data_IF_457122391253
#
_entry.id   IF_457122391253
#
_cell.length_a   1.000
_cell.length_b   1.000
_cell.length_c   1.000
_cell.angle_alpha   90.00
_cell.angle_beta   90.00
_cell.angle_gamma   90.00
#
_symmetry.space_group_name_H-M   'P 1'
#
loop_
_entity.id
_entity.type
_entity.pdbx_description
1 polymer ?
#
# COMPACT_ATOMS: atom_id res chain seq x y z
N UNK A 1 -18.28 5.34 16.93
CA UNK A 1 -19.15 4.02 16.52
C UNK A 1 -18.68 2.89 16.23
N UNK A 2 -19.01 1.62 16.07
CA UNK A 2 -18.67 0.28 16.15
C UNK A 2 -17.16 0.28 15.25
N UNK A 3 -16.43 -0.34 15.86
CA UNK A 3 -15.31 -1.06 15.11
C UNK A 3 -15.49 -2.15 14.44
N UNK A 4 -15.36 -1.93 12.77
CA UNK A 4 -15.72 -3.36 11.60
C UNK A 4 -14.72 -3.41 10.80
N UNK A 5 -13.90 -4.58 11.03
CA UNK A 5 -13.24 -5.22 10.11
C UNK A 5 -13.77 -4.74 8.65
N UNK A 6 -12.40 -4.22 8.40
CA UNK A 6 -12.67 -4.44 6.41
C UNK A 6 -13.00 -5.87 5.74
N UNK A 7 -12.78 -7.21 5.75
CA UNK A 7 -12.91 -8.21 5.21
C UNK A 7 -14.82 -7.69 5.65
N UNK A 8 -15.31 -7.07 7.05
CA UNK A 8 -17.00 -8.15 7.20
C UNK A 8 -17.28 -6.76 6.24
N UNK A 9 -16.87 -5.77 5.92
CA UNK A 9 -17.51 -4.76 5.02
C UNK A 9 -17.72 -5.17 3.63
N UNK A 10 -16.51 -5.79 2.95
CA UNK A 10 -16.65 -6.60 1.67
C UNK A 10 -17.73 -7.79 1.37
N UNK A 11 -17.48 -8.86 2.53
CA UNK A 11 -18.28 -9.57 2.91
C UNK A 11 -19.80 -9.89 2.58
N UNK A 12 -20.21 -8.62 3.72
CA UNK A 12 -21.58 -8.77 3.66
C UNK A 12 -21.71 -6.67 4.10
N UNK A 13 -21.35 -6.04 3.14
CA UNK A 13 -21.29 -4.20 2.63
C UNK A 13 -22.49 -3.37 3.09
N UNK A 14 -23.88 -4.78 2.20
CA UNK A 14 -25.25 -4.10 2.71
C UNK A 14 -26.05 -4.15 4.51
N UNK A 15 -25.25 -5.01 5.14
CA UNK A 15 -25.75 -4.69 6.74
C UNK A 15 -25.50 -3.41 7.39
N UNK A 16 -24.48 -2.98 6.80
CA UNK A 16 -23.60 -1.79 7.06
C UNK A 16 -24.31 -0.72 6.72
N UNK A 17 -24.84 -0.67 5.56
CA UNK A 17 -25.72 0.48 4.68
C UNK A 17 -26.34 2.10 5.49
N UNK A 18 -25.83 2.81 5.43
CA UNK A 18 -26.45 3.96 6.28
C UNK A 18 -26.04 4.19 7.66
N UNK A 19 -24.76 3.48 7.77
CA UNK A 19 -24.89 3.48 9.40
C UNK A 19 -23.34 4.03 9.48
N UNK A 20 -23.11 4.65 10.97
CA UNK A 20 -21.82 5.35 11.55
C UNK A 20 -21.00 4.33 11.61
N UNK A 21 -20.04 4.07 11.08
CA UNK A 21 -18.97 2.66 11.67
C UNK A 21 -17.55 3.55 11.57
N UNK A 22 -16.48 2.78 12.54
CA UNK A 22 -15.14 2.78 12.10
C UNK A 22 -14.60 2.25 11.53
N UNK A 23 -13.51 2.28 10.78
CA UNK A 23 -12.86 0.72 10.48
C UNK A 23 -11.24 1.61 10.65
N UNK A 24 -10.22 0.35 10.53
CA UNK A 24 -9.07 0.75 11.22
C UNK A 24 -8.32 -0.02 9.77
N UNK A 25 -7.09 0.75 9.20
CA UNK A 25 -6.55 0.69 8.22
C UNK A 25 -5.36 1.19 7.79
N UNK A 26 -4.69 0.75 7.12
CA UNK A 26 -3.60 1.34 6.31
C UNK A 26 -4.40 2.31 5.36
N UNK A 27 -3.92 3.58 5.29
CA UNK A 27 -4.10 4.22 3.79
C UNK A 27 -2.86 3.80 2.36
N UNK A 28 -3.17 3.59 1.46
CA UNK A 28 -2.52 2.92 0.31
C UNK A 28 -3.17 3.67 -1.28
N UNK A 29 -2.18 3.73 -1.97
CA UNK A 29 -2.48 4.25 -3.17
C UNK A 29 -2.24 5.83 -3.53
N UNK A 30 -3.17 6.72 -3.61
CA UNK A 30 -3.18 7.96 -4.16
C UNK A 30 -3.80 8.61 -3.59
N UNK A 31 -3.55 9.93 -3.21
CA UNK A 31 -4.86 10.74 -2.44
C UNK A 31 -5.30 11.92 -3.76
N UNK A 32 -6.33 11.22 -4.01
CA UNK A 32 -6.97 11.78 -5.44
C UNK A 32 -8.08 13.25 -4.76
N UNK A 33 -7.45 14.18 -4.86
CA UNK A 33 -8.00 15.48 -4.71
C UNK A 33 -9.18 15.34 -5.55
N UNK A 34 -10.67 16.34 -4.95
CA UNK A 34 -11.28 16.40 -6.50
C UNK A 34 -11.84 18.15 -6.00
N UNK A 35 -12.54 18.74 -7.19
CA UNK A 35 -13.44 19.79 -6.95
C UNK A 35 -14.37 20.30 -6.33
N UNK A 36 -14.99 19.17 -5.77
CA UNK A 36 -15.82 19.23 -4.92
C UNK A 36 -15.30 19.55 -3.65
N UNK A 37 -13.85 19.82 -3.35
CA UNK A 37 -13.30 19.41 -1.79
C UNK A 37 -13.41 18.31 -1.36
N UNK A 38 -13.10 17.49 -1.93
CA UNK A 38 -13.33 15.93 -1.34
C UNK A 38 -12.21 15.30 -1.93
N UNK A 39 -11.65 14.38 -0.68
CA UNK A 39 -10.49 13.89 -1.01
C UNK A 39 -10.89 12.19 -0.97
N UNK A 40 -10.18 11.37 -1.54
CA UNK A 40 -10.59 9.77 -2.39
C UNK A 40 -8.80 9.16 -1.85
N UNK A 41 -9.22 8.29 -1.28
CA UNK A 41 -8.24 7.05 -1.34
C UNK A 41 -9.01 5.86 -0.72
N UNK A 42 -7.58 4.72 -0.38
CA UNK A 42 -8.29 3.74 -0.15
C UNK A 42 -7.43 2.84 1.43
N UNK A 43 -8.60 2.36 1.84
CA UNK A 43 -7.58 1.77 3.39
C UNK A 43 -7.93 0.56 3.04
N UNK A 44 -6.78 -0.11 3.64
CA UNK A 44 -6.50 -1.43 3.40
C UNK A 44 -6.68 -1.89 4.89
N UNK A 45 -6.68 -3.33 5.47
CA UNK A 45 -7.11 -4.01 6.54
C UNK A 45 -5.32 -4.63 7.01
N UNK A 46 -4.53 -4.48 6.12
CA UNK A 46 -2.89 -5.03 6.18
C UNK A 46 -2.09 -3.99 5.68
N UNK A 47 -0.88 -4.28 5.70
CA UNK A 47 0.59 -3.87 5.30
C UNK A 47 0.31 -4.18 4.05
N UNK A 48 0.15 -2.53 3.05
CA UNK A 48 0.59 -3.21 1.70
C UNK A 48 1.88 -3.28 1.05
N UNK A 49 3.24 -2.71 1.44
CA UNK A 49 4.37 -3.32 1.32
C UNK A 49 5.24 -4.05 1.96
N UNK A 50 4.41 -4.40 3.28
CA UNK A 50 5.05 -5.76 3.82
C UNK A 50 4.34 -6.98 3.55
N UNK A 51 3.10 -6.93 3.17
CA UNK A 51 2.54 -8.25 2.52
C UNK A 51 2.23 -8.21 0.96
N UNK A 52 2.77 -7.47 0.23
CA UNK A 52 2.30 -7.55 -1.00
C UNK A 52 2.68 -8.58 -1.98
N UNK A 53 1.54 -8.94 -2.67
CA UNK A 53 1.49 -10.41 -3.17
C UNK A 53 3.12 -10.68 -4.42
N UNK A 54 3.75 -9.20 -4.71
CA UNK A 54 4.75 -9.50 -5.03
C UNK A 54 5.94 -9.81 -4.65
N UNK A 55 5.99 -9.69 -3.48
CA UNK A 55 6.90 -10.16 -2.51
C UNK A 55 6.67 -11.79 -1.50
N UNK A 56 5.52 -12.35 -2.55
CA UNK A 56 5.11 -13.80 -1.69
C UNK A 56 4.16 -13.49 -0.59
N UNK A 57 3.52 -12.59 -0.24
CA UNK A 57 2.13 -12.67 0.73
C UNK A 57 1.48 -13.42 0.52
N UNK A 58 0.34 -13.45 1.13
CA UNK A 58 -1.33 -14.32 1.34
C UNK A 58 -2.33 -14.04 0.06
N UNK A 59 -2.37 -15.06 -0.82
CA UNK A 59 -3.21 -14.21 -1.96
C UNK A 59 -4.45 -14.09 -1.76
N UNK A 60 -5.01 -14.80 -0.43
CA UNK A 60 -6.38 -14.64 0.54
C UNK A 60 -6.18 -13.42 1.35
N UNK A 61 -7.29 -12.80 1.28
CA UNK A 61 -7.34 -11.74 2.12
C UNK A 61 -5.90 -10.85 2.45
N UNK A 62 -5.11 -11.01 1.79
CA UNK A 62 -3.88 -9.83 1.39
C UNK A 62 -4.07 -8.13 0.43
N UNK A 63 -3.81 -6.87 1.25
CA UNK A 63 -3.86 -5.97 0.23
C UNK A 63 -5.55 -5.54 0.37
N UNK A 64 -6.57 -6.07 0.91
CA UNK A 64 -7.75 -5.87 0.71
C UNK A 64 -8.74 -4.78 1.15
N UNK A 65 -8.85 -3.65 0.75
CA UNK A 65 -9.56 -2.62 0.87
C UNK A 65 -10.65 -2.23 0.43
N UNK A 66 -10.98 -1.05 1.47
CA UNK A 66 -11.97 -0.14 0.91
C UNK A 66 -11.65 1.28 0.12
N UNK A 67 -12.84 1.86 -0.71
CA UNK A 67 -12.33 3.39 -0.87
C UNK A 67 -12.91 3.71 0.43
N UNK A 68 -12.53 5.26 0.57
CA UNK A 68 -12.68 6.32 1.36
C UNK A 68 -12.96 7.96 0.85
N UNK A 69 -14.16 8.63 1.34
CA UNK A 69 -14.32 9.88 0.65
C UNK A 69 -14.40 10.54 1.87
N UNK A 70 -13.74 11.55 2.11
CA UNK A 70 -13.04 12.41 3.13
C UNK A 70 -13.32 13.87 2.88
N UNK A 71 -13.57 15.24 3.39
CA UNK A 71 -13.16 16.30 3.42
C UNK A 71 -11.53 16.38 3.15
N UNK A 72 -11.31 17.61 2.19
CA UNK A 72 -9.56 17.42 1.65
C UNK A 72 -9.08 17.84 3.42
N UNK A 73 -10.07 18.58 4.10
CA UNK A 73 -9.48 19.12 5.59
C UNK A 73 -8.92 18.11 6.20
N UNK A 74 -9.20 17.02 6.22
CA UNK A 74 -8.89 15.64 7.14
C UNK A 74 -7.64 15.25 6.57
N UNK A 75 -7.49 15.35 5.37
CA UNK A 75 -5.74 14.82 4.82
C UNK A 75 -4.74 15.63 4.40
N UNK A 76 -5.12 17.12 5.80
CA UNK A 76 -3.95 17.83 5.34
C UNK A 76 -3.17 17.28 6.83
N UNK A 77 -1.59 17.56 6.17
CA UNK A 77 -0.98 17.20 6.96
C UNK A 77 -1.23 15.30 6.97
N UNK A 78 -1.34 14.88 6.10
CA UNK A 78 -1.27 13.26 6.14
C UNK A 78 -0.20 12.89 5.52
N UNK A 79 0.59 12.19 6.21
CA UNK A 79 2.24 11.43 5.43
C UNK A 79 1.83 10.25 3.99
N UNK A 80 2.61 10.08 3.11
CA UNK A 80 1.88 9.71 1.94
C UNK A 80 1.39 8.21 1.67
N UNK A 81 0.68 7.90 1.30
CA UNK A 81 -0.22 6.98 1.17
C UNK A 81 0.53 5.82 0.58
N UNK A 82 0.43 4.70 1.68
CA UNK A 82 1.10 3.36 1.43
C UNK A 82 1.61 2.55 -0.34
N UNK A 83 2.51 2.10 -0.62
CA UNK A 83 3.15 1.96 -1.70
C UNK A 83 4.43 0.88 -1.89
N UNK A 84 4.61 0.80 -3.07
CA UNK A 84 6.14 0.06 -3.10
C UNK A 84 6.73 -0.06 -2.06
N UNK A 85 7.51 -0.55 -1.07
CA UNK A 85 8.06 0.05 -0.19
C UNK A 85 7.77 1.08 0.96
N UNK A 86 6.68 1.58 0.88
CA UNK A 86 5.96 2.59 1.66
C UNK A 86 5.03 2.46 2.40
N UNK A 87 5.42 2.19 3.64
CA UNK A 87 3.88 2.14 4.60
C UNK A 87 3.44 3.07 5.09
N UNK A 88 2.09 3.19 4.49
CA UNK A 88 1.08 4.34 4.97
C UNK A 88 0.95 4.57 6.23
N UNK A 89 -0.11 5.67 6.16
CA UNK A 89 -0.24 5.43 7.72
C UNK A 89 -1.64 5.09 8.22
N UNK A 90 -1.48 4.27 9.47
CA UNK A 90 -2.28 3.74 10.01
C UNK A 90 -3.49 4.50 10.38
N UNK A 91 -4.32 4.21 10.28
CA UNK A 91 -5.74 5.04 10.96
C UNK A 91 -6.82 4.34 10.97
N UNK A 92 -7.52 5.41 11.95
CA UNK A 92 -9.10 4.96 12.28
C UNK A 92 -9.79 5.92 11.44
N UNK A 93 -10.31 5.42 10.88
CA UNK A 93 -11.46 5.91 9.81
C UNK A 93 -13.11 6.46 10.78
N UNK A 94 -13.65 7.28 10.80
CA UNK A 94 -15.02 6.96 11.11
C UNK A 94 -15.76 7.86 10.24
N UNK A 95 -16.98 7.20 10.17
CA UNK A 95 -18.33 7.73 9.02
C UNK A 95 -19.01 7.11 8.42
N UNK A 96 -20.23 7.22 7.49
CA UNK A 96 -21.32 6.95 6.97
C UNK A 96 -20.81 5.81 6.04
N UNK A 97 -21.39 4.34 6.52
CA UNK A 97 -20.92 4.03 5.14
C UNK A 97 -22.03 3.82 4.17
N UNK A 98 -21.36 3.70 2.94
CA UNK A 98 -22.56 4.09 1.21
C UNK A 98 -22.08 2.93 0.68
N UNK A 99 -23.07 1.93 0.79
CA UNK A 99 -23.56 0.72 0.15
C UNK A 99 -23.76 1.10 -1.08
N UNK A 100 -23.55 0.51 -2.69
CA UNK A 100 -24.08 0.65 -3.74
C UNK A 100 -24.56 2.16 -3.93
N UNK A 101 -23.91 3.45 -3.75
CA UNK A 101 -24.45 4.81 -4.09
C UNK A 101 -25.43 4.77 -5.52
N UNK A 102 -26.04 5.37 -5.45
CA UNK A 102 -26.60 5.55 -7.01
C UNK A 102 -26.25 6.58 -7.59
N UNK A 103 -26.28 8.09 -6.43
CA UNK A 103 -25.26 9.46 -6.78
C UNK A 103 -24.29 8.94 -7.54
N UNK A 104 -23.28 7.75 -7.64
CA UNK A 104 -21.66 7.42 -7.80
C UNK A 104 -21.80 6.63 -7.97
N UNK A 105 -22.55 5.92 -9.15
CA UNK A 105 -22.52 5.20 -10.42
C UNK A 105 -22.69 3.44 -9.39
N UNK A 106 -22.73 2.95 -8.02
CA UNK A 106 -23.42 2.31 -7.57
C UNK A 106 -21.85 1.56 -7.08
N UNK A 107 -21.36 2.84 -6.63
CA UNK A 107 -19.77 2.45 -5.52
C UNK A 107 -20.18 2.62 -4.29
N UNK A 108 -19.31 1.27 -3.77
CA UNK A 108 -19.33 1.38 -1.78
C UNK A 108 -18.22 1.97 -1.53
N UNK A 109 -18.70 2.77 -0.41
CA UNK A 109 -17.36 3.19 -0.33
C UNK A 109 -17.77 4.21 1.47
N UNK A 110 -16.69 4.42 2.47
CA UNK A 110 -16.85 5.12 3.65
C UNK A 110 -16.79 6.50 2.81
N UNK A 111 -18.14 7.00 4.02
CA UNK A 111 -17.79 8.97 3.40
C UNK A 111 -17.64 9.26 5.20
N UNK A 112 -16.15 9.90 5.43
CA UNK A 112 -15.85 9.52 6.46
C UNK A 112 -15.63 10.85 7.24
N UNK A 113 -15.85 11.27 8.47
CA UNK A 113 -16.27 12.54 8.99
C UNK A 113 -15.68 12.39 10.32
N UNK A 114 -14.26 11.88 10.49
CA UNK A 114 -13.67 11.89 11.56
C UNK A 114 -12.42 10.86 11.26
N UNK A 115 -11.21 11.32 10.87
CA UNK A 115 -9.97 10.41 10.90
C UNK A 115 -9.19 10.82 11.81
N UNK A 116 -8.48 9.49 12.48
CA UNK A 116 -7.26 9.88 13.54
C UNK A 116 -6.12 8.95 13.08
N UNK A 117 -4.77 9.56 13.31
CA UNK A 117 -4.04 8.86 12.73
C UNK A 117 -3.02 8.14 13.78
N UNK A 118 -3.19 6.31 13.92
CA UNK A 118 -2.41 5.90 14.79
C UNK A 118 -1.24 5.67 15.14
N UNK A 119 -0.35 5.51 13.34
CA UNK A 119 0.82 5.40 13.01
C UNK A 119 1.21 6.12 12.20
N UNK A 120 2.13 6.67 11.94
CA UNK A 120 2.64 7.73 10.64
C UNK A 120 3.42 6.90 9.71
N UNK A 121 3.43 6.90 8.37
CA UNK A 121 3.57 6.18 7.66
C UNK A 121 5.04 6.24 7.70
N UNK A 122 6.16 5.10 6.77
CA UNK A 122 7.24 5.46 6.99
C UNK A 122 8.09 4.25 5.45
N UNK A 123 9.21 4.83 5.21
CA UNK A 123 9.71 3.96 4.01
C UNK A 123 10.21 2.50 5.01
N UNK A 124 9.99 1.91 3.96
CA UNK A 124 11.14 0.62 4.55
C UNK A 124 12.23 0.57 3.59
N UNK A 125 13.23 0.42 4.99
CA UNK A 125 14.77 0.47 4.24
C UNK A 125 15.29 -0.99 3.32
N UNK A 126 16.00 -0.22 2.25
CA UNK A 126 16.76 -1.41 1.41
C UNK A 126 17.42 -1.99 1.96
N UNK A 127 17.60 -3.53 2.36
CA UNK A 127 18.64 -3.96 3.18
C UNK A 127 19.48 -4.08 1.69
N UNK A 128 20.77 -4.23 1.76
CA UNK A 128 21.95 -4.32 0.47
C UNK A 128 21.52 -5.88 -0.16
N UNK A 129 21.09 -6.13 -1.13
CA UNK A 129 20.92 -7.03 -2.03
C UNK A 129 22.53 -7.79 -2.39
N UNK A 130 22.44 -8.70 -1.25
CA UNK A 130 23.63 -9.38 -0.95
C UNK A 130 24.22 -10.49 -2.40
N UNK A 131 22.73 -11.16 -2.98
CA UNK A 131 22.74 -11.59 -3.69
C UNK A 131 23.38 -11.39 -5.10
N UNK A 132 22.48 -10.34 -5.53
CA UNK A 132 23.34 -9.15 -6.35
C UNK A 132 24.92 -8.24 -6.73
N UNK A 133 25.14 -8.05 -5.46
CA UNK A 133 26.48 -7.96 -5.00
C UNK A 133 27.52 -9.19 -5.13
N UNK A 134 27.01 -10.39 -4.94
CA UNK A 134 27.92 -11.61 -5.00
C UNK A 134 27.87 -12.08 -5.95
N UNK A 135 26.70 -11.96 -7.12
CA UNK A 135 26.85 -12.67 -8.90
C UNK A 135 27.42 -11.26 -9.16
N UNK A 136 27.30 -10.09 -8.76
CA UNK A 136 28.42 -9.00 -9.68
C UNK A 136 29.81 -9.32 -9.74
N UNK A 137 30.41 -9.56 -8.56
CA UNK A 137 31.19 -9.75 -7.97
C UNK A 137 31.84 -11.04 -8.54
N UNK A 138 31.26 -11.95 -8.63
CA UNK A 138 31.55 -13.44 -9.17
C UNK A 138 31.94 -12.99 -10.91
N UNK A 139 31.22 -12.14 -11.59
CA UNK A 139 31.27 -11.76 -12.87
C UNK A 139 32.39 -11.53 -13.44
N UNK A 140 32.87 -10.30 -12.04
CA UNK A 140 34.16 -9.62 -12.51
C UNK A 140 35.68 -10.62 -12.58
N UNK A 141 35.32 -11.16 -11.25
CA UNK A 141 36.55 -12.44 -10.95
C UNK A 141 36.97 -13.01 -12.18
N UNK A 142 35.53 -14.02 -12.86
CA UNK A 142 35.68 -14.59 -13.86
C UNK A 142 36.24 -14.41 -15.15
N UNK A 143 35.81 -13.16 -15.30
CA UNK A 143 36.12 -11.99 -16.82
C UNK A 143 37.66 -11.73 -16.28
N UNK A 144 38.08 -11.27 -15.12
CA UNK A 144 39.69 -10.76 -15.22
C UNK A 144 40.38 -11.94 -14.86
N UNK A 145 39.62 -13.40 -14.90
CA UNK A 145 40.47 -14.73 -14.80
C UNK A 145 40.74 -14.90 -16.40
N UNK A 146 39.76 -14.71 -17.08
CA UNK A 146 39.93 -15.20 -18.58
C UNK A 146 40.28 -14.23 -19.63
N UNK A 147 40.27 -13.08 -19.14
CA UNK A 147 41.49 -11.67 -19.63
C UNK A 147 42.97 -12.48 -19.44
N UNK A 148 43.08 -12.79 -18.14
CA UNK A 148 44.73 -13.24 -18.08
C UNK A 148 44.54 -14.25 -18.72
N UNK A 149 44.20 -15.22 -18.52
CA UNK A 149 44.86 -16.04 -19.36
C UNK A 149 44.81 -16.30 -21.34
N UNK A 150 44.36 -15.16 -21.33
CA UNK A 150 43.97 -15.12 -22.70
C UNK A 150 45.38 -14.12 -23.09
N UNK A 151 45.47 -13.31 -22.61
CA UNK A 151 46.93 -12.61 -22.63
C UNK A 151 48.39 -13.55 -22.72
N UNK A 152 47.99 -14.45 -21.39
CA UNK A 152 49.33 -15.55 -21.24
C UNK A 152 49.52 -16.35 -22.80
N UNK A 153 48.33 -16.69 -23.08
CA UNK A 153 48.28 -17.63 -24.79
C UNK A 153 49.02 -16.68 -26.04
N UNK A 154 48.53 -15.65 -25.87
CA UNK A 154 49.26 -14.40 -26.80
C UNK A 154 50.68 -14.25 -26.75
N UNK A 155 51.20 -14.19 -25.60
CA UNK A 155 52.82 -13.98 -24.89
C UNK A 155 53.82 -15.26 -24.94
N UNK A 156 52.30 -16.31 -25.40
CA UNK A 156 53.93 -17.33 -25.51
C UNK A 156 53.67 -18.36 -26.72
N UNK A 157 53.18 -17.42 -28.14
CA UNK A 157 53.33 -17.76 -29.54
C UNK A 157 53.92 -16.77 -30.52
#
# INVERSE_FOLDING_TARGET
GQVVPVSDLLADGERFAGSEITIEGELVGDYGFRHDGSMWTQLNDDSYARDALVDGGPRAGANVGVGIRMPTSLGDGLAPAGGYRLEGPLVQATGVWRYHDPERGGESYLNVSALTVIEDGRRLEEGPDWAVFAAGSLLLVVSSVMWWRRRRSEDAA
#
